data_IF_503905817333
#
_entry.id   IF_503905817333
#
_cell.length_a   1.000
_cell.length_b   1.000
_cell.length_c   1.000
_cell.angle_alpha   90.00
_cell.angle_beta   90.00
_cell.angle_gamma   90.00
#
_symmetry.space_group_name_H-M   'P 1'
#
loop_
_entity.id
_entity.type
_entity.pdbx_description
1 polymer ?
#
# COMPACT_ATOMS: atom_id res chain seq x y z
N UNK A 1 -15.98 2.71 8.43
CA UNK A 1 -15.07 1.54 7.91
C UNK A 1 -15.83 0.27 7.83
N UNK A 2 -16.43 -0.37 7.40
CA UNK A 2 -16.84 -1.49 7.13
C UNK A 2 -15.68 -2.87 7.08
N UNK A 3 -15.07 -3.31 7.64
CA UNK A 3 -14.15 -4.38 8.14
C UNK A 3 -14.75 -5.85 7.09
N UNK A 4 -13.94 -5.85 6.03
CA UNK A 4 -14.29 -7.17 5.29
C UNK A 4 -13.93 -8.19 5.64
N UNK A 5 -14.33 -9.33 5.39
CA UNK A 5 -13.57 -10.17 6.22
C UNK A 5 -13.10 -10.98 4.63
N UNK A 6 -11.37 -11.29 4.66
CA UNK A 6 -11.06 -11.69 3.78
C UNK A 6 -10.41 -13.50 3.68
N UNK A 7 -10.89 -14.70 2.54
CA UNK A 7 -11.01 -16.10 2.67
C UNK A 7 -9.40 -16.11 3.00
N UNK A 8 -8.75 -16.91 3.95
CA UNK A 8 -7.46 -17.66 3.68
C UNK A 8 -7.31 -18.14 2.45
N UNK A 9 -8.26 -19.03 1.84
CA UNK A 9 -7.91 -19.72 0.26
C UNK A 9 -7.48 -18.74 -0.66
N UNK A 10 -7.68 -17.25 -0.46
CA UNK A 10 -7.13 -15.96 -1.56
C UNK A 10 -5.98 -15.69 -0.89
N UNK A 11 -5.66 -15.57 0.39
CA UNK A 11 -4.28 -15.64 0.39
C UNK A 11 -3.28 -16.49 0.02
N UNK A 12 -3.65 -18.03 0.25
CA UNK A 12 -2.51 -18.90 -0.40
C UNK A 12 -2.40 -19.05 -1.58
N UNK A 13 -3.48 -18.27 -2.44
CA UNK A 13 -3.11 -18.22 -4.22
C UNK A 13 -1.62 -17.67 -4.67
N UNK A 14 -1.83 -16.10 -4.06
CA UNK A 14 -0.45 -15.66 -4.31
C UNK A 14 1.02 -15.82 -3.93
N UNK A 15 0.72 -16.66 -2.33
CA UNK A 15 2.33 -17.30 -2.33
C UNK A 15 1.65 -18.77 -0.96
N UNK A 16 2.69 -19.33 -1.00
CA UNK A 16 2.95 -21.05 -0.36
C UNK A 16 2.94 -20.48 1.64
N UNK A 17 3.75 -19.48 2.04
CA UNK A 17 3.35 -18.74 3.00
C UNK A 17 3.09 -17.54 3.46
N UNK A 18 1.86 -17.36 4.03
CA UNK A 18 0.92 -16.52 4.81
C UNK A 18 2.02 -15.48 5.59
N UNK A 19 3.07 -15.36 6.10
CA UNK A 19 3.93 -14.65 6.59
C UNK A 19 4.96 -13.84 5.49
N UNK A 20 4.83 -14.67 4.44
CA UNK A 20 5.57 -14.09 3.33
C UNK A 20 4.51 -12.05 2.98
N UNK A 21 3.03 -12.66 2.56
CA UNK A 21 1.92 -12.34 1.95
C UNK A 21 1.99 -10.89 3.39
N UNK A 22 2.02 -11.38 4.42
CA UNK A 22 2.35 -10.50 5.52
C UNK A 22 3.60 -9.38 5.12
N UNK A 23 4.64 -9.55 5.27
CA UNK A 23 5.65 -9.19 4.50
C UNK A 23 5.31 -7.78 3.69
N UNK A 24 5.14 -8.67 2.42
CA UNK A 24 4.81 -7.69 1.37
C UNK A 24 3.95 -6.48 1.66
N UNK A 25 2.87 -6.80 2.50
CA UNK A 25 1.42 -6.24 2.04
C UNK A 25 2.18 -5.18 3.01
N UNK A 26 2.88 -5.58 4.02
CA UNK A 26 3.42 -4.64 4.88
C UNK A 26 4.72 -3.53 4.54
N UNK A 27 5.60 -4.29 3.54
CA UNK A 27 6.27 -3.30 2.91
C UNK A 27 5.48 -2.37 1.83
N UNK A 28 4.41 -2.48 0.96
CA UNK A 28 3.61 -2.42 0.38
C UNK A 28 3.46 -0.98 0.80
N UNK A 29 2.30 -1.34 2.00
CA UNK A 29 1.96 -0.04 2.54
C UNK A 29 2.66 0.86 3.06
N UNK A 30 3.67 0.73 3.55
CA UNK A 30 4.90 1.82 3.14
C UNK A 30 5.30 2.74 2.41
N UNK A 31 5.09 1.99 1.21
CA UNK A 31 5.61 2.47 0.44
C UNK A 31 4.52 3.68 -0.28
N UNK A 32 3.37 3.32 -0.20
CA UNK A 32 1.53 4.01 0.18
C UNK A 32 1.98 5.21 0.86
N UNK A 33 2.15 5.11 2.11
CA UNK A 33 2.41 6.22 3.20
C UNK A 33 3.64 6.84 2.52
N UNK A 34 4.38 6.55 1.59
CA UNK A 34 5.43 7.77 1.67
C UNK A 34 5.24 8.63 0.68
N UNK A 35 4.71 7.56 -0.14
CA UNK A 35 4.01 8.64 -1.25
C UNK A 35 3.02 9.41 -1.19
N UNK A 36 2.10 9.29 -0.42
CA UNK A 36 0.81 9.84 0.18
C UNK A 36 1.94 11.34 1.07
N UNK A 37 2.96 10.93 1.82
CA UNK A 37 3.69 11.84 2.82
C UNK A 37 4.12 13.18 1.61
N UNK A 38 4.71 12.74 0.77
CA UNK A 38 5.49 13.19 -0.45
C UNK A 38 4.26 14.35 -1.26
N UNK A 39 3.12 13.78 -1.17
CA UNK A 39 1.99 14.53 -1.68
C UNK A 39 1.66 15.60 -0.91
N UNK A 40 1.34 15.06 0.91
CA UNK A 40 1.07 16.13 1.58
C UNK A 40 2.15 16.91 2.02
N UNK A 41 3.36 16.57 1.73
CA UNK A 41 4.51 17.74 2.20
C UNK A 41 4.49 18.41 0.85
N UNK A 42 4.25 18.27 -0.40
CA UNK A 42 3.79 19.32 -1.38
C UNK A 42 3.49 20.11 -1.34
N UNK A 43 2.30 19.88 -0.37
CA UNK A 43 0.82 20.82 0.07
C UNK A 43 1.10 21.62 0.95
N UNK A 44 1.89 21.45 1.87
CA UNK A 44 2.62 22.59 2.85
C UNK A 44 3.28 23.73 2.27
N UNK A 45 3.53 23.75 1.12
CA UNK A 45 3.94 24.38 0.43
C UNK A 45 2.97 25.35 0.02
N UNK A 46 1.80 25.26 -0.15
CA UNK A 46 0.99 26.03 -0.94
C UNK A 46 0.52 27.10 0.16
N UNK A 47 0.52 27.98 -0.16
CA UNK A 47 -0.21 29.39 0.29
C UNK A 47 -1.35 30.01 0.62
N UNK A 48 -2.40 29.77 0.12
CA UNK A 48 -3.56 29.93 -0.41
C UNK A 48 -4.61 28.40 0.40
N UNK A 49 -5.45 28.95 1.55
CA UNK A 49 -6.34 28.48 2.28
C UNK A 49 -7.29 27.70 1.85
N UNK A 50 -7.71 28.10 0.35
CA UNK A 50 -8.80 27.31 -0.72
C UNK A 50 -8.60 26.16 -1.41
N UNK A 51 -7.27 25.47 -1.31
CA UNK A 51 -6.76 24.58 -2.05
C UNK A 51 -6.35 23.41 -1.17
N UNK A 52 -6.38 23.62 0.53
CA UNK A 52 -6.36 22.79 1.51
C UNK A 52 -7.81 22.24 1.84
N UNK A 53 -8.81 23.13 1.38
CA UNK A 53 -9.85 22.69 1.74
C UNK A 53 -10.56 21.24 0.78
N UNK A 54 -10.09 21.65 -0.63
CA UNK A 54 -10.23 20.67 -1.31
C UNK A 54 -9.34 19.01 -0.84
N UNK A 55 -8.67 19.38 -0.54
CA UNK A 55 -7.91 18.22 -0.21
C UNK A 55 -7.71 17.81 1.27
N UNK A 56 -8.52 18.30 2.34
CA UNK A 56 -8.87 17.39 3.16
C UNK A 56 -10.03 16.30 2.57
N UNK A 57 -11.13 17.15 1.73
CA UNK A 57 -12.33 16.47 1.48
C UNK A 57 -11.78 14.89 0.63
N UNK A 58 -10.31 14.99 0.04
CA UNK A 58 -9.79 13.88 -0.86
C UNK A 58 -9.03 12.80 0.25
N UNK A 59 -8.59 13.59 1.16
CA UNK A 59 -7.99 12.77 1.96
C UNK A 59 -9.39 11.90 3.19
N UNK A 60 -10.05 12.06 2.99
CA UNK A 60 -11.61 11.63 3.83
C UNK A 60 -11.92 10.30 2.85
N UNK A 61 -11.95 10.01 1.63
CA UNK A 61 -12.27 8.82 0.96
C UNK A 61 -10.65 7.94 0.78
N UNK A 62 -9.93 8.02 1.23
CA UNK A 62 -9.34 7.45 0.98
C UNK A 62 -8.82 6.27 1.84
N UNK A 63 -8.64 5.16 1.22
CA UNK A 63 -8.62 3.64 2.05
C UNK A 63 -7.25 3.51 2.95
N UNK A 64 -7.23 2.86 3.87
CA UNK A 64 -6.17 2.55 4.83
C UNK A 64 -4.82 2.36 3.59
N UNK A 65 -3.87 2.51 4.06
CA UNK A 65 -2.71 2.10 2.76
C UNK A 65 -2.24 0.37 2.89
N UNK A 66 -3.30 0.14 4.28
CA UNK A 66 -3.05 -1.44 4.77
C UNK A 66 -3.58 -2.30 4.00
N UNK A 67 -5.05 -1.70 3.52
CA UNK A 67 -5.90 -2.04 2.74
C UNK A 67 -6.08 -2.29 1.66
N UNK A 68 -5.27 -1.18 0.75
CA UNK A 68 -4.95 -0.87 -0.37
C UNK A 68 -3.78 -2.11 -0.80
N UNK A 69 -2.96 -2.13 -0.18
CA UNK A 69 -1.76 -3.08 -0.43
C UNK A 69 -2.23 -4.49 -0.56
N UNK A 70 -3.07 -5.03 0.54
CA UNK A 70 -3.57 -6.43 0.89
C UNK A 70 -4.98 -6.78 -0.68
N UNK A 71 -5.48 -5.55 -0.84
CA UNK A 71 -6.33 -5.22 -2.03
C UNK A 71 -5.12 -5.76 -3.31
N UNK A 72 -4.34 -5.00 -3.51
CA UNK A 72 -3.29 -5.13 -4.71
C UNK A 72 -2.29 -6.41 -5.10
N UNK A 73 -2.39 -6.92 -3.55
CA UNK A 73 -1.34 -8.15 -3.46
C UNK A 73 -2.63 -9.37 -4.02
N UNK A 74 -3.85 -9.64 -3.58
CA UNK A 74 -4.64 -10.30 -4.01
C UNK A 74 -5.21 -10.29 -5.46
N UNK A 75 -5.35 -9.05 -6.00
CA UNK A 75 -5.43 -8.71 -7.53
C UNK A 75 -4.07 -9.38 -8.14
N UNK A 76 -2.86 -9.59 -7.07
CA UNK A 76 -1.84 -10.03 -8.58
C UNK A 76 -1.56 -9.03 -8.87
N UNK A 77 -1.71 -7.93 -8.27
CA UNK A 77 -0.79 -6.36 -9.08
C UNK A 77 0.15 -6.26 -8.72
N UNK A 78 0.82 -6.94 -7.84
CA UNK A 78 2.07 -6.49 -6.73
C UNK A 78 3.30 -7.62 -7.95
N UNK A 79 4.40 -7.41 -7.88
CA UNK A 79 5.80 -8.33 -8.57
C UNK A 79 6.53 -8.06 -7.03
N UNK A 80 6.96 -9.49 -6.44
CA UNK A 80 8.23 -9.47 -5.67
C UNK A 80 9.02 -10.69 -5.36
N UNK A 81 10.07 -10.71 -5.36
CA UNK A 81 11.17 -11.14 -5.01
C UNK A 81 11.80 -11.58 -3.55
N UNK A 82 12.55 -12.61 -3.52
CA UNK A 82 13.49 -12.81 -2.10
C UNK A 82 14.84 -11.67 -2.44
N UNK A 83 15.39 -11.26 -1.62
CA UNK A 83 16.50 -10.40 -1.80
C UNK A 83 17.74 -11.49 -2.20
N UNK A 84 17.46 -12.52 -2.21
CA UNK A 84 18.57 -13.48 -2.22
C UNK A 84 18.85 -14.05 -3.90
N UNK A 85 17.60 -13.87 -4.40
CA UNK A 85 17.91 -14.24 -5.74
C UNK A 85 18.85 -13.14 -6.91
N UNK A 86 19.49 -12.29 -6.12
CA UNK A 86 20.21 -11.29 -6.95
C UNK A 86 21.60 -11.63 -6.63
N UNK A 87 22.00 -12.85 -5.83
CA UNK A 87 23.25 -13.18 -5.25
C UNK A 87 24.21 -13.73 -6.68
N UNK A 88 23.46 -14.70 -8.21
CA UNK A 88 24.49 -15.57 -8.75
C UNK A 88 24.35 -14.59 -10.08
N UNK A 89 24.75 -13.35 -10.16
CA UNK A 89 25.36 -12.51 -11.38
C UNK A 89 26.53 -12.63 -10.63
N UNK A 90 27.78 -12.38 -10.61
CA UNK A 90 29.18 -12.42 -10.67
C UNK A 90 30.75 -13.46 -10.42
#
# INVERSE_FOLDING_TARGET
MKIKAISMSELFKQSEDVYTDVIISARRARQIIDSRKLDLEALENIEDTEDIEVIEEDLEVLEKPMVESLTELLNGELEWRHSDAESDEK
#
